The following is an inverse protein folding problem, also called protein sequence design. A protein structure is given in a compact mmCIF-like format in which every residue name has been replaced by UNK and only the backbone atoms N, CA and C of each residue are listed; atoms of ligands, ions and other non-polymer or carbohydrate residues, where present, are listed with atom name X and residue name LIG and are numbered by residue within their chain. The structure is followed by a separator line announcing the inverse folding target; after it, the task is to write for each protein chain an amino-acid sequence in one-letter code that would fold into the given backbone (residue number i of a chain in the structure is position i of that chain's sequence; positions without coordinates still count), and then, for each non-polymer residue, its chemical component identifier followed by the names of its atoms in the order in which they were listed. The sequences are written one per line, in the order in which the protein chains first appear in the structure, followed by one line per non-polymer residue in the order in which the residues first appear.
data_IF_011383021871
#
_entry.id   IF_011383021871
#
_cell.length_a   1.000
_cell.length_b   1.000
_cell.length_c   1.000
_cell.angle_alpha   90.00
_cell.angle_beta   90.00
_cell.angle_gamma   90.00
#
_symmetry.space_group_name_H-M   'P 1'
#
loop_
_entity.id
_entity.type
_entity.pdbx_description
1 polymer ?
#
# COMPACT_ATOMS: atom_id res chain seq x y z
N UNK A 1 -24.43 16.89 -15.34
CA UNK A 1 -24.87 15.58 -14.42
C UNK A 1 -23.95 14.38 -14.04
N UNK A 2 -23.30 14.31 -13.09
CA UNK A 2 -22.87 14.94 -11.82
C UNK A 2 -21.36 14.55 -11.45
N UNK A 3 -20.61 15.41 -11.13
CA UNK A 3 -19.37 15.04 -10.59
C UNK A 3 -19.44 14.63 -9.10
N UNK A 4 -19.56 13.62 -8.87
CA UNK A 4 -19.20 13.30 -7.12
C UNK A 4 -17.75 13.38 -7.66
N UNK A 5 -17.17 14.63 -6.78
CA UNK A 5 -15.39 14.46 -6.16
C UNK A 5 -15.57 13.42 -4.68
N UNK A 6 -15.02 12.46 -4.85
CA UNK A 6 -14.48 11.36 -4.10
C UNK A 6 -13.55 11.79 -3.12
N UNK A 7 -14.12 12.50 -2.56
CA UNK A 7 -13.88 12.98 -0.88
C UNK A 7 -14.55 12.72 0.42
N UNK A 8 -15.97 12.09 0.42
CA UNK A 8 -16.43 12.17 1.43
C UNK A 8 -16.39 10.24 1.47
N UNK A 9 -15.85 10.21 2.53
CA UNK A 9 -15.97 8.87 3.41
C UNK A 9 -14.96 8.76 3.99
N UNK A 10 -13.46 9.49 4.80
CA UNK A 10 -12.70 8.92 5.43
C UNK A 10 -12.55 9.80 6.99
N UNK A 11 -12.97 9.02 8.10
CA UNK A 11 -13.12 9.49 9.33
C UNK A 11 -12.15 9.47 9.71
N UNK A 12 -11.80 10.29 10.72
CA UNK A 12 -10.26 10.51 11.88
C UNK A 12 -9.77 9.22 12.08
N UNK A 13 -10.32 8.06 11.99
CA UNK A 13 -10.29 6.90 12.77
C UNK A 13 -9.62 6.09 11.26
N UNK A 14 -9.97 6.38 9.86
CA UNK A 14 -9.13 5.92 9.31
C UNK A 14 -8.04 6.91 8.63
N UNK A 15 -8.08 7.91 9.45
CA UNK A 15 -6.95 9.07 9.10
C UNK A 15 -5.63 8.11 9.87
N UNK A 16 -6.08 7.81 11.41
CA UNK A 16 -5.09 7.09 12.38
C UNK A 16 -4.57 5.63 11.81
N UNK A 17 -5.35 5.05 10.51
CA UNK A 17 -5.06 3.97 10.07
C UNK A 17 -4.52 4.20 8.12
N UNK A 18 -3.84 5.47 8.04
CA UNK A 18 -3.95 5.53 7.12
C UNK A 18 -2.58 5.92 7.42
N UNK A 19 -2.12 6.33 8.59
CA UNK A 19 -0.62 6.31 9.00
C UNK A 19 -0.29 4.99 9.74
N UNK A 20 -0.06 3.88 8.90
CA UNK A 20 0.30 2.73 9.15
C UNK A 20 1.86 2.75 9.45
N UNK A 21 2.50 3.32 10.79
CA UNK A 21 3.26 2.55 11.27
C UNK A 21 4.05 1.71 11.09
N UNK A 22 5.33 1.41 10.84
CA UNK A 22 5.92 0.53 11.05
C UNK A 22 5.99 -0.20 12.33
N UNK A 23 5.38 -1.01 13.10
CA UNK A 23 5.75 -1.34 14.29
C UNK A 23 7.09 -1.44 15.12
N UNK A 24 8.00 -1.16 14.05
CA UNK A 24 9.40 -1.19 14.42
C UNK A 24 10.24 0.15 14.63
N UNK A 25 9.90 1.07 14.05
CA UNK A 25 10.50 2.33 13.78
C UNK A 25 9.58 3.34 14.04
N UNK A 26 8.58 3.58 13.74
CA UNK A 26 7.58 4.44 14.11
C UNK A 26 7.37 5.38 12.75
N UNK A 27 7.58 4.73 11.72
CA UNK A 27 7.79 5.68 10.23
C UNK A 27 6.22 5.14 9.57
N UNK A 28 5.82 5.56 8.84
CA UNK A 28 4.88 5.47 7.15
C UNK A 28 6.00 5.20 6.16
N UNK A 29 5.15 3.74 6.05
CA UNK A 29 6.17 3.24 4.91
C UNK A 29 6.10 3.63 3.98
N UNK A 30 6.18 4.71 2.82
CA UNK A 30 6.31 5.08 2.34
C UNK A 30 7.18 6.46 2.48
N UNK A 31 7.46 6.48 3.45
CA UNK A 31 8.98 7.33 3.93
C UNK A 31 10.05 6.50 4.11
N UNK A 32 9.75 5.23 4.10
CA UNK A 32 11.40 4.00 3.71
C UNK A 32 11.32 4.49 2.31
N UNK A 33 10.50 4.38 1.32
CA UNK A 33 10.95 4.26 0.24
C UNK A 33 10.88 5.28 -0.62
N UNK A 34 10.77 6.90 0.49
CA UNK A 34 10.69 7.93 0.22
C UNK A 34 12.76 8.54 0.58
N UNK A 35 12.95 7.31 1.58
CA UNK A 35 14.22 7.69 2.47
C UNK A 35 15.32 7.22 1.00
N UNK A 36 14.62 5.94 0.92
CA UNK A 36 15.85 5.11 -0.62
C UNK A 36 15.55 6.24 -1.54
N UNK A 37 14.86 7.10 -1.86
CA UNK A 37 15.16 7.79 -3.44
C UNK A 37 14.13 7.51 -4.37
N UNK A 38 13.22 6.88 -3.87
CA UNK A 38 11.98 6.55 -4.83
C UNK A 38 10.83 7.23 -4.42
N UNK A 39 9.98 7.73 -5.50
CA UNK A 39 8.27 8.15 -4.55
C UNK A 39 7.69 7.11 -4.58
N UNK A 40 6.97 7.48 -3.54
CA UNK A 40 6.14 6.52 -3.21
C UNK A 40 4.58 6.81 -2.65
N UNK A 41 3.51 5.95 -3.10
CA UNK A 41 2.55 6.79 -2.85
C UNK A 41 1.62 5.78 -2.11
N UNK A 42 0.62 5.72 -1.05
CA UNK A 42 -0.21 4.71 -0.12
C UNK A 42 -1.70 4.97 -0.61
N UNK A 43 -2.43 3.58 -1.16
CA UNK A 43 -3.83 3.81 -1.85
C UNK A 43 -4.63 2.66 -0.57
N UNK A 44 -5.11 3.06 -0.53
CA UNK A 44 -6.42 2.28 0.34
C UNK A 44 -7.58 1.83 -0.41
N UNK A 45 -7.74 0.69 -0.97
CA UNK A 45 -9.13 -0.21 -1.34
C UNK A 45 -9.72 -0.94 -0.13
N UNK A 46 -11.23 -0.52 -0.31
CA UNK A 46 -12.20 -1.04 0.14
C UNK A 46 -12.83 -2.25 -0.53
N UNK A 47 -12.47 -3.56 -0.18
CA UNK A 47 -13.38 -4.72 -1.24
C UNK A 47 -14.91 -5.03 -0.62
N UNK A 48 -15.62 -5.49 -1.70
CA UNK A 48 -17.07 -5.84 -1.67
C UNK A 48 -17.39 -6.13 -0.43
N UNK A 49 -17.11 -6.46 -0.08
CA UNK A 49 -17.09 -7.35 1.65
C UNK A 49 -16.64 -6.76 2.97
N UNK A 50 -15.99 -5.76 2.81
CA UNK A 50 -15.75 -4.17 3.95
C UNK A 50 -14.43 -4.14 4.13
N UNK A 51 -13.46 -5.13 3.77
CA UNK A 51 -12.32 -4.81 4.10
C UNK A 51 -11.29 -3.69 3.52
N UNK A 52 -10.95 -2.84 4.09
CA UNK A 52 -9.62 -2.12 4.17
C UNK A 52 -8.56 -2.69 3.66
N UNK A 53 -7.76 -2.40 2.74
CA UNK A 53 -6.06 -3.24 2.27
C UNK A 53 -5.64 -2.11 1.61
N UNK A 54 -4.32 -1.95 2.43
CA UNK A 54 -3.48 -0.65 1.48
C UNK A 54 -2.74 -1.84 0.78
N UNK A 55 -2.11 -0.46 -0.88
CA UNK A 55 -1.68 -0.86 -1.64
C UNK A 55 -0.05 -0.01 -1.50
N UNK A 56 0.56 -0.19 -1.61
CA UNK A 56 1.64 0.93 -1.78
C UNK A 56 2.49 0.91 -3.00
N UNK A 57 2.72 2.15 -3.67
CA UNK A 57 2.34 2.16 -5.28
C UNK A 57 4.45 3.24 -5.19
N UNK A 58 5.39 2.66 -6.01
CA UNK A 58 6.27 3.13 -6.45
C UNK A 58 6.11 3.84 -8.32
N UNK A 59 5.86 4.81 -8.70
CA UNK A 59 5.27 5.26 -10.13
C UNK A 59 6.07 5.25 -10.65
N UNK A 60 7.30 5.29 -10.26
CA UNK A 60 8.82 5.00 -11.39
C UNK A 60 10.26 4.82 -10.04
N UNK A 61 10.88 4.60 -11.19
CA UNK A 61 12.76 4.47 -10.27
C UNK A 61 13.74 5.81 -10.40
N UNK A 62 14.10 6.00 -9.91
CA UNK A 62 15.14 7.14 -9.29
C UNK A 62 15.08 8.30 -10.33
N UNK A 63 15.87 7.69 -11.78
CA UNK A 63 16.10 8.25 -12.68
C UNK A 63 15.06 8.57 -13.77
N UNK A 64 13.94 7.49 -13.04
CA UNK A 64 13.05 7.92 -14.47
C UNK A 64 11.83 8.73 -14.06
N UNK A 65 12.08 10.06 -14.00
CA UNK A 65 11.30 11.03 -13.05
C UNK A 65 9.96 11.85 -14.55
N UNK A 66 10.30 11.27 -15.54
CA UNK A 66 9.29 11.68 -16.43
C UNK A 66 7.68 11.25 -16.07
N UNK A 67 6.46 12.30 -15.91
CA UNK A 67 5.15 11.87 -15.70
C UNK A 67 4.75 11.30 -16.75
N UNK A 68 5.33 11.68 -18.02
CA UNK A 68 4.12 11.85 -19.45
C UNK A 68 4.64 10.72 -19.77
N UNK A 69 5.50 9.60 -19.29
CA UNK A 69 5.77 8.60 -20.52
C UNK A 69 4.45 7.15 -18.92
N UNK A 70 3.98 6.72 -19.81
CA UNK A 70 3.21 5.86 -19.44
C UNK A 70 4.04 4.50 -19.34
N UNK A 71 4.04 3.36 -18.08
CA UNK A 71 4.49 2.85 -17.64
C UNK A 71 3.33 1.69 -17.55
N UNK A 72 4.21 0.56 -17.26
CA UNK A 72 3.24 -0.94 -17.54
C UNK A 72 3.13 -1.37 -15.93
N UNK A 73 2.14 -1.12 -15.36
CA UNK A 73 1.92 -1.55 -14.16
C UNK A 73 2.35 -3.24 -13.49
N UNK A 74 3.18 -3.26 -12.50
CA UNK A 74 3.17 -4.87 -11.84
C UNK A 74 2.39 -4.30 -10.53
N UNK A 75 1.48 -5.83 -10.02
CA UNK A 75 1.46 -5.99 -8.85
C UNK A 75 2.28 -7.10 -8.43
N UNK A 76 2.57 -6.49 -7.20
CA UNK A 76 3.32 -7.86 -6.53
C UNK A 76 2.82 -8.29 -5.12
N UNK A 77 2.92 -9.19 -4.64
CA UNK A 77 1.93 -9.49 -3.67
C UNK A 77 3.19 -10.78 -2.79
N UNK A 78 3.88 -10.28 -1.94
CA UNK A 78 4.58 -11.11 -0.97
C UNK A 78 4.13 -12.00 0.38
N UNK A 79 4.95 -13.40 -0.10
CA UNK A 79 4.20 -14.05 1.02
C UNK A 79 4.80 -14.21 2.43
N UNK A 80 4.16 -12.86 2.85
CA UNK A 80 4.55 -13.27 5.18
C UNK A 80 3.75 -12.58 5.77
N UNK A 81 4.03 -12.59 6.93
CA UNK A 81 2.32 -11.49 8.25
C UNK A 81 2.72 -10.54 7.50
N UNK A 82 3.81 -9.69 7.13
CA UNK A 82 3.95 -8.24 6.53
C UNK A 82 3.84 -8.23 5.13
N UNK A 83 2.99 -8.30 4.19
CA UNK A 83 3.78 -8.51 3.02
C UNK A 83 4.20 -7.13 1.93
N UNK A 84 3.56 -5.69 2.93
CA UNK A 84 4.48 -4.57 2.29
C UNK A 84 5.68 -4.49 2.73
N UNK A 85 6.37 -4.89 4.29
CA UNK A 85 7.64 -4.51 4.28
C UNK A 85 8.64 -6.08 3.96
N UNK A 86 8.30 -7.09 3.86
CA UNK A 86 8.83 -8.30 3.13
C UNK A 86 9.00 -8.14 1.40
N UNK A 87 8.48 -7.26 0.83
CA UNK A 87 9.16 -7.18 -0.21
C UNK A 87 9.55 -6.16 -0.60
N UNK A 88 10.07 -5.23 0.88
CA UNK A 88 11.14 -4.22 0.96
C UNK A 88 12.25 -4.18 1.43
N UNK A 89 12.24 -5.63 2.35
CA UNK A 89 13.63 -6.05 3.12
C UNK A 89 14.89 -5.98 2.54
N UNK A 90 15.15 -6.28 1.59
CA UNK A 90 16.64 -5.95 0.96
C UNK A 90 16.68 -4.73 0.53
N UNK A 91 16.17 -3.68 1.12
CA UNK A 91 16.57 -2.06 0.61
C UNK A 91 16.49 -1.85 -0.95
N UNK A 92 17.20 -1.41 -1.55
CA UNK A 92 17.76 -1.09 -2.79
C UNK A 92 17.89 -2.03 -3.56
N UNK A 93 18.12 -3.61 -3.42
CA UNK A 93 18.52 -4.78 -3.99
C UNK A 93 16.97 -5.52 -4.28
N UNK A 94 15.56 -4.81 -3.55
CA UNK A 94 14.67 -5.27 -3.31
C UNK A 94 13.87 -5.52 -4.88
N UNK A 95 12.93 -6.27 -5.17
CA UNK A 95 12.20 -6.27 -6.33
C UNK A 95 11.79 -5.60 -6.94
N UNK A 96 10.81 -4.71 -6.03
CA UNK A 96 9.60 -3.56 -6.55
C UNK A 96 10.81 -2.54 -6.86
N UNK A 97 12.04 -2.21 -6.30
CA UNK A 97 12.58 -0.97 -6.62
C UNK A 97 13.63 -1.31 -8.12
N UNK A 98 13.86 -2.79 -8.15
CA UNK A 98 14.51 -3.35 -9.71
C UNK A 98 13.60 -2.85 -10.83
N UNK A 99 12.33 -3.10 -10.09
CA UNK A 99 11.25 -3.13 -11.30
C UNK A 99 11.07 -1.71 -11.45
N UNK A 100 10.99 -1.18 -10.70
CA UNK A 100 10.72 0.94 -11.05
C UNK A 100 11.99 1.32 -11.79
N UNK A 101 13.14 0.88 -11.12
CA UNK A 101 14.40 1.18 -12.01
C UNK A 101 14.52 0.96 -14.00
N UNK A 102 14.22 -0.43 -13.80
CA UNK A 102 13.67 -0.92 -14.77
C UNK A 102 12.11 -0.41 -15.73
N UNK A 103 11.39 0.51 -15.49
CA UNK A 103 10.59 1.59 -15.83
C UNK A 103 9.02 0.99 -15.90
N UNK A 104 8.89 -0.03 -14.71
CA UNK A 104 7.41 -0.22 -14.50
C UNK A 104 6.79 0.53 -13.52
N UNK A 105 5.66 0.39 -13.30
CA UNK A 105 4.96 1.67 -12.06
C UNK A 105 4.55 0.05 -11.19
N UNK A 106 5.09 0.39 -10.01
CA UNK A 106 5.14 -0.75 -8.96
C UNK A 106 3.71 -0.88 -8.09
N UNK A 107 3.10 -1.85 -8.20
CA UNK A 107 2.21 -1.81 -6.75
C UNK A 107 2.50 -2.69 -5.91
N UNK A 108 2.83 -2.49 -4.40
CA UNK A 108 2.79 -4.19 -3.74
C UNK A 108 1.56 -4.31 -3.23
N UNK A 109 0.81 -5.05 -3.09
CA UNK A 109 -0.43 -5.30 -2.40
C UNK A 109 -0.20 -6.08 -1.02
N UNK A 110 -0.79 -5.40 0.35
CA UNK A 110 -1.23 -5.89 1.08
C UNK A 110 -2.90 -7.39 0.73
N UNK A 111 -3.22 -8.00 2.29
CA UNK A 111 -4.05 -8.57 1.78
C UNK A 111 -4.83 -8.63 3.54
N UNK A 112 -5.88 -9.40 3.39
CA UNK A 112 -6.73 -9.41 4.41
C UNK A 112 -6.28 -10.17 5.64
N UNK A 113 -6.25 -9.93 6.67
CA UNK A 113 -6.20 -10.28 7.98
C UNK A 113 -4.81 -9.41 8.29
N UNK A 114 -4.13 -9.31 7.36
CA UNK A 114 -2.33 -8.57 8.28
C UNK A 114 -2.09 -7.52 9.38
N UNK A 115 -1.93 -7.48 9.79
CA UNK A 115 -1.37 -6.03 10.84
C UNK A 115 -2.35 -4.95 10.70
N UNK A 116 -2.03 -4.41 9.36
CA UNK A 116 -2.46 -3.55 8.29
C UNK A 116 -3.55 -3.89 7.80
N UNK A 117 -3.98 -4.54 7.53
CA UNK A 117 -5.84 -4.54 7.42
C UNK A 117 -6.61 -4.05 8.49
N UNK A 118 -7.95 -3.74 8.09
CA UNK A 118 -8.94 -3.05 8.93
C UNK A 118 -10.41 -3.30 7.90
N UNK A 119 -11.40 -3.18 8.58
CA UNK A 119 -12.68 -3.39 7.59
C UNK A 119 -13.54 -2.35 8.44
N UNK A 120 -14.56 -2.12 7.50
CA UNK A 120 -15.73 -1.22 7.65
C UNK A 120 -16.47 -0.78 8.95
N UNK A 121 -16.56 -2.52 9.48
CA UNK A 121 -17.49 -2.73 10.74
C UNK A 121 -16.78 -3.53 11.16
N UNK A 122 -16.09 -4.58 11.52
CA UNK A 122 -15.91 -5.48 12.18
C UNK A 122 -14.05 -5.40 12.49
N UNK A 123 -13.45 -5.50 13.97
CA UNK A 123 -12.55 -5.36 14.50
C UNK A 123 -12.26 -6.56 14.16
N UNK A 124 -10.39 -6.77 14.76
CA UNK A 124 -9.37 -7.94 14.66
C UNK A 124 -9.53 -9.07 15.55
N UNK A 125 -11.13 -8.10 16.91
CA UNK A 125 -10.91 -9.15 17.84
C UNK A 125 -12.13 -9.73 17.74
N UNK A 126 -13.28 -9.15 16.82
CA UNK A 126 -14.48 -10.06 16.16
C UNK A 126 -13.80 -11.34 15.29
N UNK A 127 -14.68 -12.18 15.82
CA UNK A 127 -14.98 -13.51 14.61
C UNK A 127 -15.37 -13.45 13.14
N UNK A 128 -16.31 -12.27 13.22
CA UNK A 128 -17.02 -12.06 11.73
C UNK A 128 -15.59 -11.19 11.35
N UNK A 129 -14.42 -10.54 11.56
CA UNK A 129 -13.54 -10.26 10.58
C UNK A 129 -12.51 -11.22 10.46
N UNK A 130 -12.22 -12.36 10.79
CA UNK A 130 -11.97 -13.64 10.01
C UNK A 130 -12.58 -14.92 9.00
N UNK A 131 -13.65 -14.10 8.93
CA UNK A 131 -15.31 -14.95 7.96
C UNK A 131 -15.23 -14.39 6.63
N UNK A 132 -13.81 -14.90 5.94
CA UNK A 132 -13.76 -14.37 4.28
C UNK A 132 -14.28 -14.86 3.56
N UNK A 133 -15.17 -13.77 2.89
CA UNK A 133 -16.14 -14.65 1.48
C UNK A 133 -15.78 -14.45 0.45
#
# INVERSE_FOLDING_TARGET
LQKSSVKDVVTKKDVKVLEKIDSASGRPLTLIVQHDGYPSEMHIVTTQDGYNIGLLRIPYGKSKKNPKIQRKPVLLICGYIDPLMSCLFLQEDSLPYLLADAGFDVWIGDFRGTPSSSHVKYTKTDSKFWDFR
#
